data_IF_827382927107
#
_entry.id   IF_827382927107
#
_cell.length_a   1.000
_cell.length_b   1.000
_cell.length_c   1.000
_cell.angle_alpha   90.00
_cell.angle_beta   90.00
_cell.angle_gamma   90.00
#
_symmetry.space_group_name_H-M   'P 1'
#
loop_
_entity.id
_entity.type
_entity.pdbx_description
1 polymer ?
#
# COMPACT_ATOMS: atom_id res chain seq x y z
N UNK A 1 7.54 -8.97 3.89
CA UNK A 1 6.98 -7.41 4.92
C UNK A 1 8.28 -7.51 5.40
N UNK A 2 8.40 -5.81 5.26
CA UNK A 2 9.81 -5.21 6.22
C UNK A 2 9.52 -4.76 7.54
N UNK A 3 9.54 -4.69 8.93
CA UNK A 3 9.10 -4.41 9.56
C UNK A 3 10.15 -3.28 10.71
N UNK A 4 9.49 -2.29 11.30
CA UNK A 4 10.33 -1.48 12.40
C UNK A 4 9.86 -1.63 13.97
N UNK A 5 10.38 -2.14 14.58
CA UNK A 5 9.87 -2.18 16.34
C UNK A 5 10.73 -1.04 16.52
N UNK A 6 9.93 0.00 17.78
CA UNK A 6 10.78 0.84 18.37
C UNK A 6 10.04 0.72 19.43
N UNK A 7 11.13 0.62 20.68
CA UNK A 7 10.58 0.23 22.44
C UNK A 7 11.67 0.62 23.26
N UNK A 8 11.95 1.95 23.91
CA UNK A 8 12.87 2.37 24.27
C UNK A 8 13.92 1.65 25.57
N UNK A 9 13.04 0.29 25.80
CA UNK A 9 13.53 -1.17 26.59
C UNK A 9 13.93 -1.91 25.72
N UNK A 10 14.84 -2.20 25.66
CA UNK A 10 15.71 -3.51 24.86
C UNK A 10 14.91 -4.67 25.28
N UNK A 11 14.40 -5.16 26.24
CA UNK A 11 13.87 -6.41 26.99
C UNK A 11 12.43 -6.48 25.68
N UNK A 12 11.96 -5.58 25.45
CA UNK A 12 10.75 -5.63 24.75
C UNK A 12 10.88 -5.50 23.12
N UNK A 13 11.91 -4.71 23.19
CA UNK A 13 12.20 -4.83 21.54
C UNK A 13 12.84 -6.18 20.75
N UNK A 14 13.92 -6.80 22.15
CA UNK A 14 14.15 -8.23 21.50
C UNK A 14 13.36 -9.27 21.58
N UNK A 15 12.00 -9.47 22.46
CA UNK A 15 11.15 -10.35 22.30
C UNK A 15 10.01 -9.70 21.54
N UNK A 16 9.78 -8.42 21.25
CA UNK A 16 9.13 -8.43 19.53
C UNK A 16 9.80 -8.81 18.54
N UNK A 17 11.58 -8.66 18.33
CA UNK A 17 12.18 -8.78 17.19
C UNK A 17 11.99 -10.45 17.17
N UNK A 18 12.03 -11.32 18.52
CA UNK A 18 12.26 -12.72 18.31
C UNK A 18 10.73 -13.66 17.54
N UNK A 19 9.75 -12.83 18.13
CA UNK A 19 8.61 -13.34 17.85
C UNK A 19 8.40 -13.16 16.50
N UNK A 20 9.18 -12.22 15.62
CA UNK A 20 8.51 -11.72 14.74
C UNK A 20 9.90 -12.44 13.38
N UNK A 21 10.74 -12.84 13.78
CA UNK A 21 11.95 -13.80 13.02
C UNK A 21 11.21 -14.93 12.62
N UNK A 22 9.74 -15.40 13.71
CA UNK A 22 9.54 -16.87 13.60
C UNK A 22 8.59 -16.63 12.37
N UNK A 23 8.04 -15.85 11.60
CA UNK A 23 7.30 -15.61 10.85
C UNK A 23 7.85 -15.41 9.37
N UNK A 24 7.61 -16.57 8.36
CA UNK A 24 7.58 -16.67 7.43
C UNK A 24 7.32 -15.31 6.32
N UNK A 25 6.47 -14.54 6.10
CA UNK A 25 6.12 -13.77 5.41
C UNK A 25 6.96 -12.07 5.68
N UNK A 26 7.78 -12.51 6.58
CA UNK A 26 8.41 -11.35 7.47
C UNK A 26 10.04 -11.47 6.83
N UNK A 27 10.56 -10.20 6.05
CA UNK A 27 11.50 -10.32 4.90
C UNK A 27 12.87 -9.53 6.03
N UNK A 28 12.42 -8.76 6.74
CA UNK A 28 13.44 -7.97 7.41
C UNK A 28 12.74 -6.86 8.90
N UNK A 29 13.18 -7.37 9.81
CA UNK A 29 12.90 -6.88 11.23
C UNK A 29 14.13 -5.48 11.64
N UNK A 30 14.30 -4.50 11.77
CA UNK A 30 14.64 -3.39 12.40
C UNK A 30 14.07 -3.28 13.85
N UNK A 31 15.12 -2.79 14.62
CA UNK A 31 14.87 -2.25 16.19
C UNK A 31 15.51 -0.96 15.93
N UNK A 32 14.84 -0.28 16.81
CA UNK A 32 15.29 0.79 17.32
C UNK A 32 14.83 1.55 18.98
N UNK A 33 15.53 1.56 19.74
CA UNK A 33 15.21 2.20 20.81
C UNK A 33 14.84 3.79 21.21
N UNK A 34 15.23 4.40 19.93
CA UNK A 34 14.75 6.16 20.35
C UNK A 34 13.97 6.15 18.74
N UNK A 35 12.42 7.15 19.30
CA UNK A 35 11.96 7.00 17.85
C UNK A 35 11.82 8.25 17.37
N UNK A 36 12.85 8.89 17.44
CA UNK A 36 13.64 10.09 16.94
C UNK A 36 14.77 9.36 15.64
N UNK A 37 15.25 8.02 16.40
CA UNK A 37 16.42 7.33 14.98
C UNK A 37 15.51 6.39 14.23
N UNK A 38 14.57 6.24 14.63
CA UNK A 38 13.52 5.43 13.30
C UNK A 38 13.09 6.87 12.12
N UNK A 39 12.64 8.01 12.88
CA UNK A 39 12.05 9.11 12.14
C UNK A 39 13.51 9.21 10.84
N UNK A 40 14.37 9.76 11.50
CA UNK A 40 15.57 9.85 10.77
C UNK A 40 15.88 8.64 9.73
N UNK A 41 15.71 8.03 9.98
CA UNK A 41 16.16 6.76 8.90
C UNK A 41 15.24 6.54 7.77
N UNK A 42 14.01 7.02 8.35
CA UNK A 42 12.82 7.35 7.47
C UNK A 42 13.13 8.77 6.49
N UNK A 43 13.27 9.52 6.68
CA UNK A 43 13.50 10.71 6.43
C UNK A 43 14.88 10.63 5.19
N UNK A 44 15.80 9.66 5.82
CA UNK A 44 16.99 9.15 4.83
C UNK A 44 16.11 8.07 3.92
N UNK A 45 15.32 8.03 3.70
CA UNK A 45 14.86 6.81 2.20
C UNK A 45 14.49 5.41 3.09
N UNK A 46 14.46 5.05 3.80
CA UNK A 46 13.97 3.55 4.45
C UNK A 46 12.34 3.50 4.30
N UNK A 47 11.97 2.52 4.20
CA UNK A 47 10.72 2.52 4.00
C UNK A 47 10.17 0.72 5.04
N UNK A 48 9.14 0.98 5.56
CA UNK A 48 8.36 -0.13 6.17
C UNK A 48 7.15 -0.13 5.90
N UNK A 49 6.90 -1.83 5.92
CA UNK A 49 5.55 -2.12 6.04
C UNK A 49 4.82 -1.68 7.23
N UNK A 50 5.15 -2.18 7.99
CA UNK A 50 4.88 -2.22 9.42
C UNK A 50 5.65 -1.42 10.42
N UNK A 51 4.89 -0.72 11.48
CA UNK A 51 5.84 -0.47 12.81
C UNK A 51 5.45 -0.78 13.94
N UNK A 52 6.15 -1.59 14.83
CA UNK A 52 5.31 -1.93 16.37
C UNK A 52 5.82 -0.93 17.24
N UNK A 53 5.07 0.28 17.91
CA UNK A 53 5.46 1.73 18.13
C UNK A 53 5.36 1.50 19.83
N UNK A 54 5.90 1.64 20.38
CA UNK A 54 5.96 1.92 21.58
C UNK A 54 5.67 3.39 21.88
N UNK A 55 4.33 3.60 22.76
CA UNK A 55 3.71 5.22 23.16
C UNK A 55 4.64 6.00 24.04
N UNK A 56 5.21 5.00 25.00
CA UNK A 56 5.80 6.28 26.31
C UNK A 56 7.65 5.71 25.68
N UNK A 57 7.96 7.30 25.74
CA UNK A 57 9.77 7.47 25.46
C UNK A 57 9.96 8.20 26.30
N UNK A 58 10.10 8.01 27.83
CA UNK A 58 10.65 8.97 28.79
C UNK A 58 11.77 9.85 28.85
N UNK A 59 12.79 9.34 27.40
CA UNK A 59 13.81 10.21 27.17
C UNK A 59 13.39 11.06 25.72
N UNK A 60 12.55 10.95 24.93
CA UNK A 60 12.00 11.80 24.20
C UNK A 60 11.70 12.88 24.67
N UNK A 61 11.39 14.03 23.83
CA UNK A 61 10.28 14.99 23.95
C UNK A 61 9.13 14.76 23.51
N UNK A 62 8.82 13.75 22.52
CA UNK A 62 7.24 13.44 22.41
C UNK A 62 7.30 11.85 22.10
N UNK A 63 6.07 11.43 23.00
CA UNK A 63 5.47 10.11 22.89
C UNK A 63 5.32 9.35 21.22
N UNK A 64 4.98 8.27 21.25
CA UNK A 64 5.67 7.47 20.06
C UNK A 64 4.29 7.50 19.52
N UNK A 65 2.78 8.47 19.65
CA UNK A 65 2.11 8.48 18.94
C UNK A 65 2.21 9.95 18.19
N UNK A 66 3.12 10.59 18.57
CA UNK A 66 3.26 12.29 17.80
C UNK A 66 4.16 11.75 16.47
N UNK A 67 5.36 10.69 17.02
CA UNK A 67 6.46 10.33 16.36
C UNK A 67 5.51 9.43 15.20
N UNK A 68 4.56 8.32 14.95
CA UNK A 68 3.76 7.93 14.09
C UNK A 68 2.97 8.97 13.41
N UNK A 69 2.62 10.35 13.64
CA UNK A 69 1.71 11.08 13.15
C UNK A 69 3.34 11.31 11.80
N UNK A 70 4.08 12.30 12.26
CA UNK A 70 5.51 12.15 11.54
C UNK A 70 5.70 11.44 10.71
N UNK A 71 5.92 10.02 11.45
CA UNK A 71 5.76 8.79 10.32
C UNK A 71 5.38 8.53 8.97
N UNK A 72 4.10 8.76 9.22
CA UNK A 72 2.99 8.60 8.47
C UNK A 72 2.90 9.71 7.73
N UNK A 73 3.06 10.59 7.79
CA UNK A 73 3.48 12.21 6.41
C UNK A 73 4.75 11.62 5.72
N UNK A 74 5.64 11.30 6.02
CA UNK A 74 6.93 10.53 5.41
C UNK A 74 5.93 8.92 4.52
N UNK A 75 5.31 8.19 5.08
CA UNK A 75 4.96 6.54 4.84
C UNK A 75 3.56 6.64 4.85
N UNK A 76 2.88 7.42 3.96
CA UNK A 76 1.09 7.14 4.31
C UNK A 76 0.96 5.89 4.23
N UNK A 77 1.30 4.56 2.89
CA UNK A 77 0.85 3.67 3.28
C UNK A 77 1.42 2.54 4.61
N UNK A 78 1.86 2.45 5.17
CA UNK A 78 2.77 2.38 7.03
C UNK A 78 1.70 1.96 7.88
N UNK A 79 1.54 0.96 8.05
CA UNK A 79 0.68 0.15 9.05
C UNK A 79 1.17 0.65 10.37
N UNK A 80 0.60 0.81 11.67
CA UNK A 80 0.98 0.73 12.72
C UNK A 80 0.43 -0.25 13.44
N UNK A 81 1.43 -0.88 14.81
CA UNK A 81 0.56 -1.64 15.59
C UNK A 81 1.07 -0.53 16.67
N UNK A 82 0.55 -0.14 18.01
CA UNK A 82 0.97 0.31 19.08
C UNK A 82 1.26 -0.76 20.16
N UNK A 83 2.44 -0.47 21.01
CA UNK A 83 3.11 -1.25 22.17
C UNK A 83 2.67 -0.77 23.51
N UNK A 84 1.65 -1.58 24.33
CA UNK A 84 1.58 -0.59 25.30
C UNK A 84 1.44 -1.01 26.61
N UNK A 85 2.21 -0.66 27.67
CA UNK A 85 2.24 -1.39 29.06
C UNK A 85 0.90 -1.15 30.11
N UNK A 86 -0.23 -0.13 29.21
CA UNK A 86 -1.31 0.12 30.51
C UNK A 86 -2.54 0.61 29.05
N UNK A 87 -3.62 0.18 29.32
CA UNK A 87 -5.15 -0.47 28.96
C UNK A 87 -5.90 1.37 28.37
N UNK A 88 -6.03 2.42 29.32
CA UNK A 88 -6.85 3.21 29.20
C UNK A 88 -6.38 4.84 28.53
N UNK A 89 -5.18 4.78 29.25
CA UNK A 89 -5.27 6.23 29.35
C UNK A 89 -4.89 6.97 27.40
N UNK A 90 -4.59 6.38 26.47
CA UNK A 90 -3.99 6.68 25.48
C UNK A 90 -5.19 6.45 24.06
N UNK A 91 -6.08 5.91 24.57
CA UNK A 91 -7.39 5.24 23.86
C UNK A 91 -8.05 6.60 23.37
N UNK A 92 -8.38 7.75 23.83
CA UNK A 92 -8.93 8.79 23.37
C UNK A 92 -8.01 9.52 22.02
N UNK A 93 -6.28 10.10 22.33
CA UNK A 93 -5.42 10.38 21.87
C UNK A 93 -4.81 9.61 20.73
N UNK A 94 -5.30 8.15 20.51
CA UNK A 94 -5.63 7.37 19.61
C UNK A 94 -6.13 7.52 18.60
N UNK A 95 -7.42 8.04 18.96
CA UNK A 95 -8.53 7.51 17.57
C UNK A 95 -8.73 9.00 17.25
N UNK A 96 -8.05 10.01 18.00
CA UNK A 96 -8.20 11.12 17.47
C UNK A 96 -6.49 11.54 15.97
N UNK A 97 -6.05 10.18 16.17
CA UNK A 97 -4.99 10.46 14.88
C UNK A 97 -5.12 9.82 13.75
N UNK A 98 -4.91 10.90 12.94
CA UNK A 98 -4.91 10.33 11.27
C UNK A 98 -3.83 9.19 11.10
N UNK A 99 -3.69 8.21 11.57
CA UNK A 99 -2.23 7.41 11.59
C UNK A 99 -2.87 5.67 10.70
N UNK A 100 -2.87 5.17 9.80
CA UNK A 100 -2.83 3.82 9.80
C UNK A 100 -2.86 2.91 10.43
N UNK A 101 -3.64 3.01 11.94
CA UNK A 101 -3.21 2.02 13.17
C UNK A 101 -4.40 0.41 12.76
N UNK A 102 -3.66 -0.48 12.75
CA UNK A 102 -4.06 -2.09 13.04
C UNK A 102 -4.81 -1.77 14.28
N UNK A 103 -3.96 -1.99 15.50
CA UNK A 103 -4.62 -2.40 16.63
C UNK A 103 -3.74 -1.80 17.57
N UNK A 104 -3.29 -2.51 19.16
CA UNK A 104 -2.72 -2.09 19.92
C UNK A 104 -2.12 -3.37 20.63
N UNK A 105 -1.18 -3.72 20.96
CA UNK A 105 -0.76 -4.73 21.70
C UNK A 105 -0.47 -4.35 23.34
N UNK A 106 -0.48 -5.35 24.43
CA UNK A 106 -0.50 -4.77 25.69
C UNK A 106 1.06 -5.72 26.19
N UNK A 107 1.64 -5.26 26.10
CA UNK A 107 2.91 -6.03 26.86
C UNK A 107 2.53 -6.69 28.41
N UNK A 108 3.75 -7.70 28.46
CA UNK A 108 4.36 -8.07 27.17
C UNK A 108 3.26 -8.87 26.26
N UNK A 109 4.21 -9.01 24.95
CA UNK A 109 3.57 -9.01 24.03
C UNK A 109 3.24 -10.81 24.09
N UNK A 110 1.94 -11.17 23.88
CA UNK A 110 1.57 -12.56 23.55
C UNK A 110 1.84 -12.85 21.74
N UNK A 111 2.45 -14.18 21.59
CA UNK A 111 2.35 -14.46 20.29
C UNK A 111 1.03 -14.76 19.22
N UNK A 112 0.07 -14.96 19.94
CA UNK A 112 -1.37 -15.21 18.96
C UNK A 112 -2.25 -13.50 18.77
N UNK A 113 -2.04 -12.35 19.88
CA UNK A 113 -2.48 -11.07 19.41
C UNK A 113 -1.32 -10.50 18.59
N UNK A 114 -0.07 -11.02 17.96
CA UNK A 114 0.56 -10.72 17.41
C UNK A 114 0.33 -10.73 16.09
N UNK A 115 -0.31 -12.39 16.11
CA UNK A 115 -0.44 -13.39 14.76
C UNK A 115 -1.63 -12.36 14.28
N UNK A 116 -2.88 -12.12 15.11
CA UNK A 116 -3.99 -11.84 15.08
C UNK A 116 -3.79 -10.13 14.63
N UNK A 117 -3.46 -9.32 15.00
CA UNK A 117 -3.05 -8.34 14.20
C UNK A 117 -1.80 -7.92 12.97
N UNK A 118 -1.42 -9.34 12.75
CA UNK A 118 -0.81 -9.50 11.50
C UNK A 118 -1.45 -9.17 10.63
N UNK A 119 -2.17 -10.76 10.68
CA UNK A 119 -3.11 -11.25 9.74
C UNK A 119 -4.04 -9.64 9.50
N UNK A 120 -4.84 -8.94 10.12
CA UNK A 120 -5.30 -7.64 9.53
C UNK A 120 -4.35 -6.88 9.38
N UNK A 121 -3.52 -6.65 9.05
CA UNK A 121 -2.13 -5.86 8.43
C UNK A 121 -1.70 -6.44 6.96
N UNK A 122 -2.08 -7.49 7.10
CA UNK A 122 -1.59 -8.75 5.66
C UNK A 122 -3.11 -8.25 4.36
N UNK A 123 -4.27 -8.54 5.43
CA UNK A 123 -5.61 -8.39 4.58
C UNK A 123 -6.21 -6.86 4.16
N UNK A 124 -5.58 -6.20 4.71
CA UNK A 124 -5.80 -4.31 4.83
C UNK A 124 -4.45 -4.18 3.63
N UNK A 125 -3.30 -4.75 3.50
CA UNK A 125 -2.57 -4.60 2.41
C UNK A 125 -3.06 -4.89 1.12
N UNK A 126 -3.77 -6.19 0.94
CA UNK A 126 -4.26 -7.19 0.03
C UNK A 126 -5.51 -6.20 -0.02
N UNK A 127 -6.12 -5.41 0.33
CA UNK A 127 -7.12 -4.98 0.11
C UNK A 127 -6.57 -3.47 -0.52
N UNK A 128 -5.83 -3.20 -0.24
CA UNK A 128 -5.32 -1.85 -0.49
C UNK A 128 -4.48 -1.95 -2.14
N UNK A 129 -3.85 -3.01 -2.14
CA UNK A 129 -2.85 -3.84 -3.42
C UNK A 129 -4.23 -4.13 -4.79
N UNK A 130 -5.73 -4.39 -4.28
CA UNK A 130 -6.45 -4.69 -5.08
C UNK A 130 -7.38 -3.70 -5.11
N UNK A 131 -7.33 -2.82 -4.68
CA UNK A 131 -8.75 -1.21 -4.71
C UNK A 131 -7.50 -0.25 -5.30
N UNK A 132 -8.38 1.03 -5.69
CA UNK A 132 -8.05 2.11 -5.84
C UNK A 132 -9.04 3.19 -5.55
N UNK A 133 -8.88 4.12 -5.15
CA UNK A 133 -9.99 5.23 -4.61
C UNK A 133 -9.92 6.28 -5.89
N UNK A 134 -11.37 6.65 -6.21
CA UNK A 134 -11.71 8.05 -6.93
C UNK A 134 -12.12 8.58 -6.29
N UNK A 135 -12.04 10.01 -6.41
CA UNK A 135 -12.57 11.09 -5.54
C UNK A 135 -13.61 11.94 -6.87
N UNK A 136 -14.94 11.86 -6.49
CA UNK A 136 -16.01 12.23 -7.52
C UNK A 136 -16.40 13.84 -7.06
N UNK A 137 -17.39 14.43 -7.42
CA UNK A 137 -17.37 15.79 -7.27
C UNK A 137 -18.01 15.58 -5.62
N UNK A 138 -19.06 14.68 -5.10
CA UNK A 138 -20.13 14.66 -4.27
C UNK A 138 -19.64 12.95 -3.66
N UNK A 139 -18.59 12.33 -3.26
CA UNK A 139 -18.34 11.72 -2.62
C UNK A 139 -16.66 10.70 -2.93
N UNK A 140 -16.89 9.75 -2.68
CA UNK A 140 -15.62 8.90 -3.15
C UNK A 140 -15.75 7.49 -3.31
N UNK A 141 -15.27 6.96 -4.37
CA UNK A 141 -15.68 5.47 -4.29
C UNK A 141 -14.50 4.20 -4.60
N UNK A 142 -14.56 3.20 -3.95
CA UNK A 142 -13.42 2.61 -3.93
C UNK A 142 -13.43 1.06 -4.75
N UNK A 143 -12.87 1.10 -5.82
CA UNK A 143 -12.88 0.19 -7.19
C UNK A 143 -11.82 -0.65 -7.08
N UNK A 144 -12.18 -1.95 -6.96
CA UNK A 144 -11.10 -2.97 -7.22
C UNK A 144 -10.70 -3.11 -8.49
N UNK A 145 -8.89 -3.14 -8.64
CA UNK A 145 -8.11 -2.73 -10.00
C UNK A 145 -8.98 -3.81 -10.86
N UNK A 146 -8.96 -5.41 -10.39
CA UNK A 146 -9.66 -6.24 -11.49
C UNK A 146 -11.00 -5.81 -11.72
N UNK A 147 -11.69 -4.75 -11.42
CA UNK A 147 -13.30 -4.80 -11.74
C UNK A 147 -12.58 -3.54 -12.76
N UNK A 148 -11.68 -3.02 -13.21
CA UNK A 148 -11.57 -1.90 -13.93
C UNK A 148 -10.51 -2.36 -15.27
N UNK A 149 -11.15 -2.50 -16.51
CA UNK A 149 -10.83 -2.31 -17.76
C UNK A 149 -9.92 -1.91 -18.62
N UNK A 150 -10.33 -0.32 -18.40
CA UNK A 150 -9.33 0.15 -18.80
C UNK A 150 -9.70 2.05 -18.36
N UNK A 151 -8.68 2.81 -18.29
CA UNK A 151 -9.02 4.40 -18.37
C UNK A 151 -8.51 4.91 -19.40
N UNK A 152 -9.54 6.22 -19.96
CA UNK A 152 -9.64 6.93 -21.19
C UNK A 152 -9.63 8.55 -20.77
N UNK A 153 -8.69 9.00 -21.07
CA UNK A 153 -8.77 10.66 -20.67
C UNK A 153 -9.61 11.06 -21.49
N UNK A 154 -10.82 11.80 -21.60
CA UNK A 154 -11.37 12.71 -22.31
C UNK A 154 -11.25 14.06 -22.00
N UNK A 155 -10.54 15.12 -22.82
CA UNK A 155 -10.37 16.14 -22.05
C UNK A 155 -9.60 16.92 -20.82
N UNK A 156 -10.71 17.14 -19.67
CA UNK A 156 -10.18 17.08 -18.75
C UNK A 156 -11.33 16.41 -17.71
N UNK A 157 -11.51 14.83 -18.10
CA UNK A 157 -12.05 14.29 -17.31
C UNK A 157 -11.50 12.76 -18.10
N UNK A 158 -11.50 11.54 -16.92
CA UNK A 158 -11.43 9.93 -16.98
C UNK A 158 -12.35 9.28 -16.94
N UNK A 159 -12.90 8.94 -18.23
CA UNK A 159 -13.56 7.57 -18.00
C UNK A 159 -13.03 6.96 -17.94
N UNK A 160 -13.42 5.63 -16.65
CA UNK A 160 -13.15 4.29 -15.91
C UNK A 160 -14.35 3.69 -16.31
N UNK A 161 -13.63 2.81 -17.06
CA UNK A 161 -14.60 1.62 -17.60
C UNK A 161 -14.43 -0.11 -17.14
N UNK A 162 -15.42 -0.36 -16.19
CA UNK A 162 -15.64 -1.37 -15.57
C UNK A 162 -16.83 -2.57 -15.74
N UNK A 163 -16.57 -3.49 -14.95
CA UNK A 163 -17.37 -4.34 -15.14
C UNK A 163 -19.28 -4.00 -14.74
N UNK A 164 -19.48 -2.84 -13.86
CA UNK A 164 -20.65 -2.57 -13.51
C UNK A 164 -21.07 -1.12 -14.28
N UNK A 165 -20.24 -0.46 -15.21
CA UNK A 165 -20.91 0.22 -16.18
C UNK A 165 -19.52 1.49 -16.06
N UNK A 166 -19.91 2.48 -16.38
CA UNK A 166 -18.59 3.69 -16.83
C UNK A 166 -18.67 4.58 -15.46
N UNK A 167 -17.41 5.38 -15.40
CA UNK A 167 -17.47 6.08 -13.96
C UNK A 167 -16.87 7.50 -14.62
N UNK A 168 -17.14 8.61 -14.45
CA UNK A 168 -16.45 9.75 -14.22
C UNK A 168 -15.87 10.71 -13.41
N UNK A 169 -14.37 10.59 -13.43
CA UNK A 169 -13.14 11.54 -12.71
C UNK A 169 -12.99 13.01 -12.91
N UNK A 170 -12.93 14.33 -12.85
CA UNK A 170 -12.15 15.26 -12.95
C UNK A 170 -10.76 14.95 -12.44
N UNK A 171 -9.71 14.45 -13.16
CA UNK A 171 -8.34 14.42 -12.94
C UNK A 171 -7.37 13.83 -13.86
N UNK A 172 -6.15 13.37 -13.92
CA UNK A 172 -5.81 13.70 -15.15
C UNK A 172 -5.10 12.50 -14.72
N UNK A 173 -4.94 11.77 -15.81
CA UNK A 173 -4.15 10.16 -16.23
C UNK A 173 -3.28 9.45 -15.37
N UNK A 174 -2.19 10.75 -15.71
CA UNK A 174 -0.92 10.45 -14.90
C UNK A 174 -0.93 10.12 -13.28
N UNK A 175 -1.70 10.37 -12.78
CA UNK A 175 -1.81 10.39 -10.99
C UNK A 175 -2.15 8.65 -11.12
N UNK A 176 -2.86 8.47 -12.09
CA UNK A 176 -3.14 7.07 -11.92
C UNK A 176 -1.92 6.16 -12.31
N UNK A 177 -1.45 6.53 -13.45
CA UNK A 177 -0.23 5.78 -13.69
C UNK A 177 0.49 5.00 -12.80
N UNK A 178 0.92 5.90 -12.12
CA UNK A 178 1.82 5.65 -10.76
C UNK A 178 1.20 4.48 -10.18
N UNK A 179 0.40 5.02 -9.77
CA UNK A 179 -0.52 3.89 -8.65
C UNK A 179 -1.06 2.54 -9.14
N UNK A 180 -1.27 2.84 -10.57
CA UNK A 180 -1.70 1.17 -10.77
C UNK A 180 -0.85 0.44 -11.52
N UNK A 181 0.52 0.60 -11.29
CA UNK A 181 1.85 0.28 -12.38
C UNK A 181 1.94 -1.16 -12.01
N UNK A 182 1.49 -1.38 -11.07
CA UNK A 182 1.90 -3.26 -11.35
C UNK A 182 0.93 -3.59 -12.20
N UNK A 183 -0.19 -3.29 -12.39
CA UNK A 183 -1.40 -4.24 -13.12
C UNK A 183 -1.83 -3.77 -14.62
N UNK A 184 -1.42 -1.99 -14.54
CA UNK A 184 -2.03 -1.43 -15.68
C UNK A 184 -0.90 -0.97 -16.37
N UNK A 185 -0.95 -0.98 -17.90
CA UNK A 185 0.14 0.03 -18.99
C UNK A 185 -0.64 0.82 -19.87
N UNK A 186 0.45 2.17 -19.39
CA UNK A 186 -0.44 2.83 -20.67
C UNK A 186 0.53 2.72 -22.11
N UNK A 187 -0.82 2.45 -22.99
CA UNK A 187 -0.74 2.19 -24.23
C UNK A 187 -0.85 3.28 -25.39
N UNK A 188 -1.56 4.53 -24.56
CA UNK A 188 -1.49 5.45 -25.50
C UNK A 188 -1.65 7.17 -24.38
N UNK A 189 -1.51 8.26 -25.05
CA UNK A 189 -1.76 9.52 -24.33
C UNK A 189 -3.55 9.61 -23.76
N UNK A 190 -3.69 8.78 -23.94
CA UNK A 190 -5.28 8.75 -23.51
C UNK A 190 -6.02 7.32 -22.68
N UNK A 191 -5.03 6.27 -22.97
CA UNK A 191 -5.54 5.23 -22.56
C UNK A 191 -4.58 4.53 -21.47
N UNK A 192 -5.00 3.84 -20.69
CA UNK A 192 -4.15 2.99 -19.47
C UNK A 192 -5.11 1.65 -19.48
N UNK A 193 -4.54 0.68 -19.58
CA UNK A 193 -5.43 -0.42 -20.07
C UNK A 193 -5.11 -1.40 -18.44
N UNK A 194 -5.76 -1.90 -17.94
CA UNK A 194 -5.50 -3.47 -17.29
C UNK A 194 -4.55 -4.62 -18.03
N UNK A 195 -3.96 -4.67 -17.72
CA UNK A 195 -2.95 -6.21 -18.78
C UNK A 195 -4.08 -7.72 -18.28
N UNK A 196 -4.34 -7.49 -17.04
CA UNK A 196 -5.93 -8.57 -17.11
C UNK A 196 -6.54 -8.91 -18.06
N UNK A 197 -6.82 -7.72 -19.05
CA UNK A 197 -7.76 -7.83 -19.80
C UNK A 197 -7.21 -7.61 -21.29
N UNK A 198 -6.42 -7.91 -21.41
CA UNK A 198 -5.24 -7.76 -22.93
C UNK A 198 -5.53 -9.07 -23.61
N UNK A 199 -6.28 -9.39 -24.50
CA UNK A 199 -5.93 -10.76 -25.26
C UNK A 199 -5.26 -10.92 -26.47
N UNK A 200 -5.02 -9.59 -27.30
CA UNK A 200 -3.78 -9.70 -27.97
C UNK A 200 -3.20 -7.88 -28.34
N UNK A 201 -1.86 -8.00 -28.35
CA UNK A 201 -1.08 -6.53 -28.33
C UNK A 201 -0.45 -6.86 -29.89
N UNK A 202 -0.92 -5.74 -30.87
CA UNK A 202 -0.66 -5.33 -31.89
C UNK A 202 0.15 -4.13 -32.07
N UNK A 203 1.03 -3.68 -32.92
CA UNK A 203 1.94 -2.62 -33.31
C UNK A 203 1.08 -1.26 -33.29
N UNK A 204 -0.50 -1.53 -33.64
CA UNK A 204 -1.06 -0.31 -34.02
C UNK A 204 -2.28 -0.23 -32.71
N UNK A 205 -2.94 -1.47 -32.73
CA UNK A 205 -4.03 -1.58 -31.04
C UNK A 205 -3.80 -3.01 -30.34
N UNK A 206 -4.32 -2.40 -29.28
CA UNK A 206 -5.12 -3.50 -28.18
C UNK A 206 -6.31 -4.56 -28.79
N UNK A 207 -6.23 -5.77 -28.56
CA UNK A 207 -7.82 -6.12 -28.42
C UNK A 207 -7.74 -6.70 -27.20
N UNK A 208 -8.52 -6.39 -26.44
CA UNK A 208 -9.37 -6.64 -24.81
C UNK A 208 -10.43 -8.17 -25.06
N UNK A 209 -10.03 -8.29 -24.13
CA UNK A 209 -11.25 -10.04 -23.66
C UNK A 209 -12.59 -8.91 -24.13
N UNK A 210 -13.11 -8.35 -23.73
CA UNK A 210 -14.15 -7.58 -23.97
C UNK A 210 -14.66 -7.01 -25.48
N UNK A 211 -13.62 -7.46 -26.65
CA UNK A 211 -13.50 -7.36 -27.84
C UNK A 211 -13.57 -5.55 -28.13
N UNK A 212 -13.52 -4.73 -26.83
CA UNK A 212 -12.51 -3.36 -27.27
C UNK A 212 -11.39 -3.40 -27.80
N UNK A 213 -10.81 -2.52 -28.72
CA UNK A 213 -9.63 -1.88 -29.56
C UNK A 213 -9.63 -0.41 -29.17
N UNK A 214 -8.12 -0.92 -28.66
CA UNK A 214 -7.44 0.30 -27.84
C UNK A 214 -6.29 0.49 -29.06
N UNK A 215 -6.48 1.80 -29.58
CA UNK A 215 -5.00 2.27 -30.15
C UNK A 215 -3.62 2.36 -29.46
N UNK A 216 -2.30 1.70 -29.94
CA UNK A 216 -1.45 1.95 -29.12
C UNK A 216 -0.30 2.91 -29.79
N UNK A 217 0.18 3.69 -29.16
CA UNK A 217 1.06 4.58 -29.70
C UNK A 217 2.97 3.84 -30.09
N UNK A 218 3.06 4.22 -31.50
CA UNK A 218 4.55 3.89 -32.21
C UNK A 218 5.15 3.80 -31.00
N UNK A 219 5.25 4.97 -30.47
CA UNK A 219 6.56 5.00 -29.97
C UNK A 219 6.30 4.73 -28.05
N UNK A 220 5.13 4.00 -27.98
CA UNK A 220 4.95 2.97 -26.82
C UNK A 220 5.09 1.20 -26.88
N UNK A 221 4.93 1.20 -27.93
CA UNK A 221 4.72 0.07 -28.70
C UNK A 221 5.57 -0.99 -27.98
N UNK A 222 6.81 -1.13 -27.68
CA UNK A 222 7.73 -1.67 -27.23
C UNK A 222 7.99 -2.17 -26.17
N UNK A 223 7.62 -0.87 -25.21
CA UNK A 223 7.49 -0.32 -23.80
C UNK A 223 6.42 -1.24 -22.85
N UNK A 224 5.22 -1.37 -24.11
CA UNK A 224 3.88 -1.86 -23.72
C UNK A 224 4.39 -3.79 -23.69
N UNK A 225 4.72 -3.82 -24.83
CA UNK A 225 5.16 -5.26 -24.98
C UNK A 225 5.82 -5.88 -24.02
N UNK A 226 7.00 -5.41 -23.51
CA UNK A 226 7.94 -6.04 -22.66
C UNK A 226 7.08 -5.77 -20.83
N UNK A 227 6.52 -4.61 -20.70
CA UNK A 227 5.68 -4.86 -19.74
C UNK A 227 4.93 -5.86 -19.67
N UNK A 228 4.06 -6.14 -20.56
CA UNK A 228 3.25 -7.09 -20.46
C UNK A 228 3.79 -8.31 -20.12
N UNK A 229 4.55 -8.33 -21.50
CA UNK A 229 5.06 -9.60 -21.29
C UNK A 229 6.41 -10.30 -19.73
N UNK A 230 6.44 -9.43 -19.09
CA UNK A 230 7.09 -9.04 -17.47
C UNK A 230 5.63 -9.52 -16.46
N UNK A 231 4.69 -8.85 -16.90
CA UNK A 231 3.46 -9.23 -16.10
C UNK A 231 2.98 -10.58 -16.15
N UNK A 232 2.54 -11.29 -17.13
CA UNK A 232 2.37 -12.66 -17.53
C UNK A 232 3.12 -13.61 -16.84
N UNK A 233 5.02 -13.37 -17.02
CA UNK A 233 5.64 -14.24 -16.60
C UNK A 233 5.69 -14.04 -14.80
N UNK A 234 5.05 -13.28 -14.33
CA UNK A 234 5.14 -12.93 -12.89
C UNK A 234 4.09 -13.86 -12.70
N UNK A 235 2.50 -13.65 -13.10
CA UNK A 235 1.52 -14.56 -12.99
C UNK A 235 1.87 -16.17 -12.62
N UNK A 236 2.70 -16.48 -14.00
CA UNK A 236 2.79 -17.72 -14.11
C UNK A 236 3.74 -18.18 -12.93
N UNK A 237 4.38 -17.05 -12.18
CA UNK A 237 5.25 -17.38 -11.24
C UNK A 237 4.68 -17.87 -10.11
N UNK A 238 3.76 -16.76 -9.61
CA UNK A 238 2.89 -16.74 -8.49
C UNK A 238 1.73 -18.01 -8.27
N UNK A 239 1.13 -19.12 -9.39
CA UNK A 239 0.37 -19.76 -9.53
C UNK A 239 0.88 -21.36 -9.44
N UNK A 240 2.66 -21.50 -9.18
CA UNK A 240 3.45 -22.47 -8.86
C UNK A 240 3.45 -22.65 -7.07
#
# INVERSE_FOLDING_TARGET
MKVAICDDKEIYLRHAYDMLQTIDDIEAVAGFTKASDLLKRIEAGEKYDLILMDIFFPEEEEDGIAYAIKINHWLPETQFIYMTAYNDCYAEKIFWTNVNLCGYLLKPIQQNSLEILLEKVRRKQIQEEESIIFCYKNGIEAIRKKDIIYLESEAHKILIHTLQGDRIVYDKLDSYEQRLEKTFTRVHKSYLVNMDWIYSISSKELLLKNQVKIPVSRSKYQQVKEHYFNYVRWELKGSL
#
